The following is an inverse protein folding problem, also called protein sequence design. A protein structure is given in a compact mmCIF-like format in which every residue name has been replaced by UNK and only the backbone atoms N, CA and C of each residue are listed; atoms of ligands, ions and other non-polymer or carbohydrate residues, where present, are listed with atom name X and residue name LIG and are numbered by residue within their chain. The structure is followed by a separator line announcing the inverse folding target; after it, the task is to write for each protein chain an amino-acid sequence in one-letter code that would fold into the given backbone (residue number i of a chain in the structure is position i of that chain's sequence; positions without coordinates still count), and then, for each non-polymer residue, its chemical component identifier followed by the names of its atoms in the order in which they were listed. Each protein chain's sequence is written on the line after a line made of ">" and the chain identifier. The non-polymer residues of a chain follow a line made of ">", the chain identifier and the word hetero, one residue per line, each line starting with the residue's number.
data_IF_076696638630
#
_entry.id   IF_076696638630
#
_cell.length_a   1.000
_cell.length_b   1.000
_cell.length_c   1.000
_cell.angle_alpha   90.00
_cell.angle_beta   90.00
_cell.angle_gamma   90.00
#
_symmetry.space_group_name_H-M   'P 1'
#
loop_
_entity.id
_entity.type
_entity.pdbx_description
1 polymer ?
#
# COMPACT_ATOMS: atom_id res chain seq x y z
N UNK A 1 0.35 -12.51 1.23
CA UNK A 1 -1.08 -12.45 2.14
C UNK A 1 -1.54 -11.92 1.31
N UNK A 2 -3.00 -12.00 0.85
CA UNK A 2 -3.79 -10.08 0.58
C UNK A 2 -5.06 -10.92 1.96
N UNK A 3 -5.26 -9.23 2.65
CA UNK A 3 -5.99 -9.16 3.38
C UNK A 3 -7.29 -8.06 2.13
N UNK A 4 -8.49 -8.08 2.58
CA UNK A 4 -9.66 -7.30 2.33
C UNK A 4 -11.02 -7.79 3.30
N UNK A 5 -11.14 -6.54 3.01
CA UNK A 5 -13.28 -6.25 3.77
C UNK A 5 -13.88 -7.70 2.65
N UNK A 6 -15.19 -8.17 3.34
CA UNK A 6 -15.85 -8.45 2.39
C UNK A 6 -16.87 -8.04 1.24
N UNK A 7 -16.62 -6.51 0.96
CA UNK A 7 -17.12 -5.72 -0.19
C UNK A 7 -17.09 -6.76 -1.54
N UNK A 8 -18.03 -6.63 -2.53
CA UNK A 8 -18.70 -7.47 -3.25
C UNK A 8 -17.73 -7.72 -4.02
N UNK A 9 -17.02 -6.56 -4.59
CA UNK A 9 -15.64 -6.19 -5.71
C UNK A 9 -14.51 -7.47 -5.14
N UNK A 10 -14.33 -7.76 -4.08
CA UNK A 10 -13.25 -8.06 -3.56
C UNK A 10 -13.37 -9.24 -3.60
N UNK A 11 -14.80 -9.90 -3.34
CA UNK A 11 -15.54 -11.40 -3.54
C UNK A 11 -15.36 -11.61 -4.63
N UNK A 12 -15.39 -10.82 -5.81
CA UNK A 12 -15.73 -11.14 -7.03
C UNK A 12 -13.71 -11.26 -7.66
N UNK A 13 -13.60 -10.10 -7.18
CA UNK A 13 -11.60 -10.42 -7.41
C UNK A 13 -10.91 -11.62 -7.16
N UNK A 14 -11.73 -11.73 -5.87
CA UNK A 14 -10.82 -13.54 -5.42
C UNK A 14 -11.20 -14.56 -6.42
N UNK A 15 -12.30 -14.80 -6.58
CA UNK A 15 -12.98 -15.49 -7.86
C UNK A 15 -12.64 -15.65 -9.08
N UNK A 16 -12.36 -14.01 -9.43
CA UNK A 16 -11.74 -13.99 -10.68
C UNK A 16 -10.24 -14.94 -10.63
N UNK A 17 -9.57 -14.10 -9.82
CA UNK A 17 -7.82 -14.08 -9.41
C UNK A 17 -7.55 -16.03 -9.28
N UNK A 18 -8.56 -16.64 -8.46
CA UNK A 18 -8.65 -18.12 -8.20
C UNK A 18 -8.86 -18.46 -9.88
N UNK A 19 -9.77 -18.53 -10.75
CA UNK A 19 -9.59 -18.39 -12.11
C UNK A 19 -9.10 -18.45 -13.15
N UNK A 20 -7.60 -17.52 -12.81
CA UNK A 20 -6.75 -17.00 -13.76
C UNK A 20 -5.54 -18.29 -13.13
N UNK A 21 -5.30 -18.25 -12.19
CA UNK A 21 -4.63 -19.01 -11.44
C UNK A 21 -4.40 -20.73 -12.19
N UNK A 22 -5.98 -20.90 -12.28
CA UNK A 22 -6.29 -22.09 -13.00
C UNK A 22 -5.98 -22.65 -14.05
N UNK A 23 -5.89 -21.49 -14.97
CA UNK A 23 -6.09 -21.90 -16.52
C UNK A 23 -4.18 -21.87 -16.61
N UNK A 24 -3.53 -20.88 -15.84
CA UNK A 24 -2.32 -20.55 -16.32
C UNK A 24 -1.79 -21.72 -15.46
N UNK A 25 -2.17 -22.34 -14.24
CA UNK A 25 -1.17 -23.88 -13.93
C UNK A 25 -1.79 -25.10 -14.66
N UNK A 26 -2.86 -25.05 -15.59
CA UNK A 26 -3.16 -26.15 -16.63
C UNK A 26 -2.67 -26.11 -17.84
N UNK A 27 -1.76 -25.37 -18.24
CA UNK A 27 -1.41 -24.99 -19.63
C UNK A 27 -0.19 -25.17 -19.79
N UNK A 28 1.02 -25.28 -18.51
CA UNK A 28 1.83 -24.95 -18.42
C UNK A 28 3.17 -26.21 -17.98
N UNK A 29 3.79 -27.06 -18.16
CA UNK A 29 4.76 -27.59 -18.32
C UNK A 29 6.10 -27.16 -17.77
N UNK A 30 6.11 -25.76 -17.71
CA UNK A 30 7.24 -25.06 -17.27
C UNK A 30 6.86 -24.53 -15.93
N UNK A 31 8.08 -24.25 -14.74
CA UNK A 31 7.15 -24.18 -13.29
C UNK A 31 7.01 -22.40 -13.57
N UNK A 32 6.12 -22.62 -13.52
CA UNK A 32 5.87 -21.18 -13.08
C UNK A 32 5.42 -20.90 -11.29
N UNK A 33 7.03 -20.70 -11.31
CA UNK A 33 7.09 -21.05 -9.53
C UNK A 33 6.80 -19.51 -9.14
N UNK A 34 6.61 -18.31 -9.46
CA UNK A 34 6.45 -17.30 -8.74
C UNK A 34 5.29 -16.99 -8.58
N UNK A 35 4.36 -17.35 -8.85
CA UNK A 35 3.17 -17.54 -8.26
C UNK A 35 2.63 -18.67 -7.86
N UNK A 36 3.02 -19.50 -8.13
CA UNK A 36 2.08 -20.77 -8.21
C UNK A 36 3.11 -21.72 -6.48
N UNK A 37 4.65 -21.26 -6.67
CA UNK A 37 4.74 -22.24 -5.09
C UNK A 37 4.31 -21.49 -3.72
N UNK A 38 4.14 -20.13 -3.73
CA UNK A 38 3.59 -20.22 -2.15
C UNK A 38 2.30 -19.03 -2.94
N UNK A 39 1.20 -19.67 -2.86
CA UNK A 39 0.26 -18.79 -4.04
C UNK A 39 -0.39 -18.20 -2.89
N UNK A 40 -0.66 -16.86 -3.80
CA UNK A 40 -0.62 -15.65 -2.62
C UNK A 40 -2.31 -15.99 -2.26
N UNK A 41 -2.29 -16.25 -0.55
CA UNK A 41 -3.52 -16.44 0.36
C UNK A 41 -4.04 -15.24 0.42
N UNK A 42 -5.57 -14.97 0.09
CA UNK A 42 -6.36 -13.90 0.38
C UNK A 42 -7.24 -14.32 1.59
N UNK A 43 -7.30 -13.59 1.88
CA UNK A 43 -7.94 -13.70 3.75
C UNK A 43 -8.84 -12.41 3.59
N UNK A 44 -10.10 -12.86 4.17
CA UNK A 44 -10.96 -12.41 4.32
C UNK A 44 -11.55 -11.51 6.08
N UNK A 45 -11.70 -10.04 6.07
CA UNK A 45 -11.70 -9.51 7.64
C UNK A 45 -12.88 -10.65 8.14
N UNK A 46 -13.22 -11.12 9.35
CA UNK A 46 -14.26 -11.16 10.25
C UNK A 46 -15.28 -10.28 9.56
N UNK A 47 -16.58 -10.52 9.50
CA UNK A 47 -17.80 -9.66 9.13
C UNK A 47 -18.18 -9.07 10.79
N UNK A 48 -18.07 -7.36 10.66
CA UNK A 48 -18.11 -6.78 11.82
C UNK A 48 -16.70 -6.68 12.68
N UNK A 49 -15.56 -6.70 12.03
CA UNK A 49 -14.20 -6.27 12.75
C UNK A 49 -13.42 -5.31 12.43
N UNK A 50 -14.40 -4.30 12.91
CA UNK A 50 -13.91 -2.69 12.11
C UNK A 50 -12.35 -2.56 12.73
N UNK A 51 -11.57 -3.39 13.49
CA UNK A 51 -10.57 -2.75 13.98
C UNK A 51 -9.48 -3.37 13.33
N UNK A 52 -10.05 -4.08 12.64
CA UNK A 52 -8.69 -5.32 11.83
C UNK A 52 -8.67 -3.86 10.34
N UNK A 53 -8.96 -3.12 10.57
CA UNK A 53 -9.29 -2.22 9.13
C UNK A 53 -8.79 -0.85 9.64
N UNK A 54 -8.42 -0.91 10.64
CA UNK A 54 -7.84 0.54 11.60
C UNK A 54 -6.69 1.17 10.78
N UNK A 55 -5.49 0.38 10.36
CA UNK A 55 -4.23 0.56 9.74
C UNK A 55 -3.99 1.49 8.63
N UNK A 56 -5.12 0.54 7.36
CA UNK A 56 -5.15 1.15 6.37
C UNK A 56 -6.59 2.09 6.08
N UNK A 57 -7.62 2.08 7.03
CA UNK A 57 -8.10 3.53 7.17
C UNK A 57 -7.60 4.56 7.89
N UNK A 58 -6.41 4.53 8.77
CA UNK A 58 -6.18 5.48 9.12
C UNK A 58 -4.82 5.77 7.82
N UNK A 59 -4.10 5.27 6.82
CA UNK A 59 -3.46 5.54 5.96
C UNK A 59 -4.75 6.26 5.05
N UNK A 60 -6.16 5.86 4.28
CA UNK A 60 -6.63 6.55 3.85
C UNK A 60 -7.12 7.81 4.11
N UNK A 61 -7.57 8.23 5.62
CA UNK A 61 -7.83 9.37 6.33
C UNK A 61 -6.37 10.07 5.88
N UNK A 62 -5.49 9.70 6.47
CA UNK A 62 -4.10 10.56 6.04
C UNK A 62 -4.20 10.99 4.24
N UNK A 63 -4.02 10.26 3.82
CA UNK A 63 -4.45 10.67 2.01
C UNK A 63 -5.14 11.58 2.03
N UNK A 64 -6.57 11.38 2.55
CA UNK A 64 -7.53 12.59 2.24
C UNK A 64 -7.20 13.73 2.73
N UNK A 65 -6.47 13.65 4.39
CA UNK A 65 -5.92 14.91 4.74
C UNK A 65 -5.42 15.87 3.91
N UNK A 66 -4.42 15.01 3.11
CA UNK A 66 -3.66 16.29 1.91
C UNK A 66 -3.85 16.38 1.34
N UNK A 67 -4.97 15.04 -0.22
CA UNK A 67 -5.50 16.16 -0.90
C UNK A 67 -6.86 17.03 -1.01
N UNK A 68 -7.36 16.76 0.07
CA UNK A 68 -8.37 18.22 0.78
C UNK A 68 -7.54 19.28 0.51
N UNK A 69 -6.43 19.41 1.27
CA UNK A 69 -5.58 20.50 1.85
C UNK A 69 -5.09 21.12 -0.08
N UNK A 70 -4.26 20.24 -0.69
CA UNK A 70 -3.55 20.42 -1.95
C UNK A 70 -4.69 20.86 -2.85
N UNK A 71 -5.83 20.02 -2.89
CA UNK A 71 -7.15 20.41 -4.12
C UNK A 71 -8.09 21.29 -4.12
N UNK A 72 -8.29 21.42 -2.73
CA UNK A 72 -9.48 22.59 -2.00
C UNK A 72 -10.61 22.44 -2.84
N UNK A 73 -11.06 23.28 -3.36
CA UNK A 73 -12.52 23.07 -4.50
C UNK A 73 -12.07 22.77 -5.86
N UNK A 74 -10.98 22.78 -6.53
CA UNK A 74 -10.29 22.74 -8.39
C UNK A 74 -10.69 21.62 -8.24
N UNK A 75 -11.20 21.85 -9.80
CA UNK A 75 -11.10 20.41 -10.85
C UNK A 75 -9.95 19.86 -11.27
N UNK A 76 -9.74 18.97 -11.07
CA UNK A 76 -8.59 18.81 -12.21
C UNK A 76 -8.53 17.99 -12.96
N UNK A 77 -7.50 18.17 -14.24
CA UNK A 77 -7.28 16.66 -15.06
C UNK A 77 -6.75 15.68 -14.62
N UNK A 78 -6.81 14.70 -15.60
CA UNK A 78 -6.37 13.43 -14.70
C UNK A 78 -4.89 13.59 -14.52
N UNK A 79 -4.08 13.83 -15.49
CA UNK A 79 -2.30 14.49 -15.00
C UNK A 79 -2.15 15.35 -14.05
N UNK A 80 -3.32 16.25 -13.55
CA UNK A 80 -3.04 16.65 -12.91
C UNK A 80 -3.00 15.97 -11.14
N UNK A 81 -4.37 15.06 -11.59
CA UNK A 81 -5.03 14.14 -10.38
C UNK A 81 -3.59 13.25 -10.34
N UNK A 82 -3.15 12.68 -11.15
CA UNK A 82 -2.09 12.00 -11.46
C UNK A 82 -0.96 11.93 -10.04
N UNK A 83 -0.26 13.44 -10.85
CA UNK A 83 0.85 14.07 -10.07
C UNK A 83 0.47 14.71 -8.82
N UNK A 84 -0.55 14.73 -7.98
CA UNK A 84 -0.64 14.99 -7.14
C UNK A 84 -0.66 14.16 -5.89
N UNK A 85 -1.33 12.42 -6.83
CA UNK A 85 -1.35 11.12 -5.89
C UNK A 85 -0.01 10.77 -5.63
N UNK A 86 0.80 10.94 -6.62
CA UNK A 86 2.39 10.50 -6.51
C UNK A 86 2.86 11.46 -5.10
N UNK A 87 2.80 12.59 -5.55
CA UNK A 87 3.49 13.55 -4.21
C UNK A 87 2.60 13.51 -2.97
N UNK A 88 1.25 13.16 -3.08
CA UNK A 88 1.03 12.60 -1.17
C UNK A 88 1.41 11.19 -1.08
N UNK A 89 1.49 10.24 -2.09
CA UNK A 89 2.65 8.57 -1.97
C UNK A 89 3.67 8.85 -0.94
N UNK A 90 4.60 9.92 -1.98
CA UNK A 90 5.89 9.99 -1.56
C UNK A 90 5.62 11.11 -0.12
N UNK A 91 4.90 11.82 0.44
CA UNK A 91 4.64 12.70 1.54
C UNK A 91 4.51 11.56 2.47
N UNK A 92 3.70 10.16 2.24
CA UNK A 92 3.14 9.47 3.18
C UNK A 92 4.37 8.62 3.13
N UNK A 93 4.82 8.20 2.59
CA UNK A 93 5.99 6.74 2.76
C UNK A 93 7.50 7.72 3.09
N UNK A 94 7.46 9.22 3.35
CA UNK A 94 8.56 9.91 3.73
C UNK A 94 8.56 10.40 4.86
N UNK A 95 6.91 10.54 5.60
CA UNK A 95 6.87 10.90 6.94
C UNK A 95 7.44 10.22 8.32
N UNK A 96 8.08 11.26 9.28
CA UNK A 96 8.84 10.03 10.09
C UNK A 96 7.88 9.62 11.33
N UNK A 97 8.40 8.45 11.24
CA UNK A 97 8.14 7.84 12.73
C UNK A 97 8.55 7.51 13.78
N UNK A 98 9.76 7.92 14.24
CA UNK A 98 10.69 7.28 15.29
C UNK A 98 11.74 7.93 15.18
N UNK A 99 12.67 8.86 15.81
CA UNK A 99 14.04 9.04 15.84
C UNK A 99 14.63 7.30 15.81
N UNK A 100 16.08 7.24 15.04
CA UNK A 100 16.73 5.66 15.06
C UNK A 100 17.59 5.68 16.37
N UNK A 101 18.31 7.04 16.73
CA UNK A 101 18.92 7.42 18.10
C UNK A 101 18.15 8.21 18.58
N UNK A 102 18.88 7.88 19.97
CA UNK A 102 18.70 8.92 21.12
C UNK A 102 19.39 10.27 21.02
N UNK A 103 20.49 10.20 20.41
CA UNK A 103 22.15 11.05 20.05
C UNK A 103 21.12 12.56 19.49
N UNK A 104 21.26 13.71 19.98
CA UNK A 104 20.56 14.74 19.39
C UNK A 104 21.19 15.29 17.99
N UNK A 105 22.13 15.26 17.89
CA UNK A 105 23.13 15.57 16.52
C UNK A 105 22.52 14.02 15.63
N UNK A 106 22.05 12.91 15.84
CA UNK A 106 21.66 12.18 15.04
C UNK A 106 20.18 12.33 14.29
N UNK A 107 20.01 12.92 12.92
CA UNK A 107 18.88 13.65 12.28
C UNK A 107 18.01 11.94 11.71
N UNK A 108 18.70 10.79 11.68
CA UNK A 108 18.36 9.48 10.97
C UNK A 108 16.77 9.56 11.72
N UNK A 109 15.86 9.21 10.91
CA UNK A 109 14.35 8.94 11.09
C UNK A 109 14.49 7.75 10.32
N UNK A 110 13.14 6.76 11.52
CA UNK A 110 12.01 5.63 10.83
C UNK A 110 11.40 6.17 10.37
N UNK A 111 11.14 5.80 8.52
CA UNK A 111 10.05 6.27 7.76
C UNK A 111 9.43 5.18 7.62
N UNK A 112 8.24 4.91 6.96
CA UNK A 112 7.10 3.52 6.30
C UNK A 112 8.47 3.20 5.43
N UNK A 113 8.71 3.96 4.64
CA UNK A 113 9.37 3.91 3.17
C UNK A 113 10.86 3.01 3.27
N UNK A 114 11.09 2.50 4.26
CA UNK A 114 12.31 1.63 5.13
C UNK A 114 11.77 0.60 4.86
N UNK A 115 10.86 0.11 5.62
CA UNK A 115 9.65 -1.12 5.11
C UNK A 115 10.22 -1.47 3.82
N UNK A 116 9.54 -0.63 2.96
CA UNK A 116 9.52 -0.93 1.23
C UNK A 116 11.22 -1.50 0.91
N UNK A 117 12.18 -0.88 1.18
CA UNK A 117 13.48 -0.94 0.52
C UNK A 117 14.19 -1.80 1.06
N UNK A 118 13.58 -1.75 2.90
CA UNK A 118 14.70 -3.12 3.57
C UNK A 118 15.58 -2.67 3.60
N UNK A 119 16.26 -1.68 3.78
CA UNK A 119 16.71 -0.51 3.63
C UNK A 119 17.02 0.72 4.56
N UNK A 120 17.77 1.54 5.19
CA UNK A 120 17.58 2.89 5.67
C UNK A 120 18.10 3.23 4.57
N UNK A 121 17.62 3.75 3.78
CA UNK A 121 18.75 4.73 2.65
C UNK A 121 18.39 6.30 3.55
N UNK A 122 19.13 6.97 3.18
CA UNK A 122 19.10 8.40 3.23
C UNK A 122 18.57 8.87 2.51
N UNK A 123 17.45 9.44 2.88
CA UNK A 123 16.00 9.80 2.47
C UNK A 123 16.20 10.48 0.93
N UNK A 124 15.26 10.45 0.32
CA UNK A 124 15.07 11.00 -0.85
C UNK A 124 14.36 12.74 -0.97
N UNK A 125 14.56 12.98 0.17
CA UNK A 125 14.09 14.32 0.64
C UNK A 125 14.88 14.89 1.98
N UNK A 126 16.36 15.30 0.93
CA UNK A 126 16.76 16.21 1.46
C UNK A 126 16.56 17.65 0.77
N UNK A 127 15.24 18.34 1.16
CA UNK A 127 14.64 19.27 0.76
C UNK A 127 16.18 20.56 1.60
#
# INVERSE_FOLDING_TARGET
>A
MIFSDNGKDFVSAKSELKRLILIVTKHDDCPSNFLTKEGTQWKFLPPRAPNFGSLWEASVKSFKFHFKRVVGVSKLTYEEFYTILHQIEGILNSRPLIPLSSDMDDLEVLIPGHFFIGRINNCYCRA
#
